data_IF_553430418280
#
_entry.id   IF_553430418280
#
_cell.length_a   1.000
_cell.length_b   1.000
_cell.length_c   1.000
_cell.angle_alpha   90.00
_cell.angle_beta   90.00
_cell.angle_gamma   90.00
#
_symmetry.space_group_name_H-M   'P 1'
#
loop_
_entity.id
_entity.type
_entity.pdbx_description
1 polymer ?
#
# COMPACT_ATOMS: atom_id res chain seq x y z
N UNK A 1 21.00 -12.02 30.02
CA UNK A 1 21.21 -10.74 30.36
C UNK A 1 21.03 -9.92 29.15
N UNK A 2 20.42 -8.89 29.25
CA UNK A 2 20.00 -7.73 28.15
C UNK A 2 21.33 -7.46 27.17
N UNK A 3 21.40 -8.02 26.34
CA UNK A 3 23.02 -7.03 25.42
C UNK A 3 22.96 -6.05 25.04
N UNK A 4 21.81 -5.10 25.47
CA UNK A 4 22.13 -3.76 25.31
C UNK A 4 22.65 -2.95 26.36
N UNK A 5 22.04 -3.48 27.42
CA UNK A 5 22.98 -3.00 29.14
C UNK A 5 24.13 -3.46 29.36
N UNK A 6 24.49 -4.61 28.88
CA UNK A 6 25.94 -4.90 28.73
C UNK A 6 26.59 -4.09 28.10
N UNK A 7 26.04 -4.08 27.54
CA UNK A 7 27.21 -3.15 26.23
C UNK A 7 27.65 -1.93 26.53
N UNK A 8 26.27 -1.44 26.72
CA UNK A 8 26.42 0.09 27.82
C UNK A 8 27.56 -0.07 28.70
N UNK A 9 27.29 -0.84 30.02
CA UNK A 9 28.36 -1.28 31.26
C UNK A 9 29.70 -1.47 30.53
N UNK A 10 29.78 -2.39 29.36
CA UNK A 10 31.28 -2.49 28.69
C UNK A 10 31.77 -1.12 28.54
N UNK A 11 30.73 0.00 27.65
CA UNK A 11 31.48 1.24 27.25
C UNK A 11 31.98 1.85 28.44
N UNK A 12 31.12 2.05 29.53
CA UNK A 12 31.67 2.81 30.80
C UNK A 12 32.76 2.22 31.41
N UNK A 13 33.14 1.21 31.04
CA UNK A 13 34.50 0.14 31.93
C UNK A 13 35.33 0.38 31.02
N UNK A 14 35.03 0.66 29.71
CA UNK A 14 36.48 1.26 28.69
C UNK A 14 36.62 2.39 29.10
N UNK A 15 35.61 3.06 29.18
CA UNK A 15 36.30 5.00 29.09
C UNK A 15 36.81 5.10 30.89
N UNK A 16 36.33 4.51 31.83
CA UNK A 16 36.89 4.44 32.96
C UNK A 16 38.23 3.77 32.91
N UNK A 17 38.49 2.76 32.50
CA UNK A 17 39.98 1.94 32.56
C UNK A 17 40.92 3.14 31.93
N UNK A 18 40.30 3.49 30.78
CA UNK A 18 41.34 4.49 30.35
C UNK A 18 41.77 6.01 30.63
N UNK A 19 40.74 6.31 31.49
CA UNK A 19 40.47 7.09 31.96
C UNK A 19 41.87 7.47 33.54
N UNK A 20 41.87 6.27 34.22
CA UNK A 20 42.47 5.84 35.41
C UNK A 20 43.25 5.30 35.24
N UNK A 21 44.00 4.94 33.66
CA UNK A 21 45.48 4.38 33.73
C UNK A 21 45.55 2.89 33.16
N UNK A 22 44.92 2.46 33.58
CA UNK A 22 44.86 1.01 33.62
C UNK A 22 45.60 0.52 32.22
N UNK A 23 46.28 -0.53 32.95
CA UNK A 23 47.39 -1.21 31.79
C UNK A 23 47.06 -1.40 30.40
N UNK A 24 47.67 -1.44 29.67
CA UNK A 24 47.90 -1.33 27.82
C UNK A 24 46.60 -2.23 27.30
N UNK A 25 47.21 -3.98 27.68
CA UNK A 25 46.65 -5.20 27.75
C UNK A 25 45.14 -4.96 27.68
N UNK A 26 44.77 -4.73 29.22
CA UNK A 26 43.65 -4.64 29.65
C UNK A 26 42.74 -3.71 28.88
N UNK A 27 42.85 -2.07 28.51
CA UNK A 27 42.49 -1.33 27.61
C UNK A 27 41.77 -1.94 26.33
N UNK A 28 42.96 -2.86 25.72
CA UNK A 28 43.46 -3.06 24.40
C UNK A 28 41.68 -4.55 24.49
N UNK A 29 41.80 -5.22 25.38
CA UNK A 29 40.65 -6.49 25.71
C UNK A 29 39.35 -6.04 25.51
N UNK A 30 39.09 -4.52 26.69
CA UNK A 30 37.90 -3.82 26.61
C UNK A 30 37.20 -3.67 25.14
N UNK A 31 38.54 -3.03 24.80
CA UNK A 31 38.20 -2.42 22.85
C UNK A 31 37.91 -3.59 22.00
N UNK A 32 38.95 -5.02 22.05
CA UNK A 32 38.69 -5.82 21.28
C UNK A 32 36.67 -5.93 21.43
N UNK A 33 36.39 -6.65 22.98
CA UNK A 33 35.20 -7.06 23.38
C UNK A 33 34.15 -5.69 22.85
N UNK A 34 34.38 -4.16 22.75
CA UNK A 34 33.09 -3.42 22.15
C UNK A 34 33.12 -3.57 21.02
N UNK A 35 34.17 -3.79 20.67
CA UNK A 35 33.93 -3.85 18.83
C UNK A 35 32.97 -5.10 18.48
N UNK A 36 33.87 -6.28 18.98
CA UNK A 36 32.81 -7.21 18.78
C UNK A 36 31.20 -7.14 19.38
N UNK A 37 30.99 -6.44 20.64
CA UNK A 37 29.29 -6.12 20.95
C UNK A 37 28.74 -5.39 19.95
N UNK A 38 29.37 -4.21 19.39
CA UNK A 38 28.89 -3.44 17.96
C UNK A 38 28.93 -4.19 17.05
N UNK A 39 29.61 -4.92 16.60
CA UNK A 39 29.17 -6.00 15.26
C UNK A 39 28.15 -6.68 15.40
N UNK A 40 28.08 -7.38 16.91
CA UNK A 40 26.71 -8.03 16.48
C UNK A 40 25.36 -7.10 17.07
N UNK A 41 25.41 -5.92 17.82
CA UNK A 41 24.36 -4.86 18.16
C UNK A 41 24.20 -4.20 16.58
N UNK A 42 25.08 -4.07 15.89
CA UNK A 42 24.74 -3.24 14.68
C UNK A 42 25.41 -3.61 13.59
N UNK A 43 24.74 -4.92 13.31
CA UNK A 43 24.68 -5.97 12.12
C UNK A 43 24.18 -5.31 10.96
N UNK A 44 24.81 -4.73 10.08
CA UNK A 44 23.77 -4.23 8.91
C UNK A 44 22.91 -5.33 8.49
N UNK A 45 21.47 -4.87 8.25
CA UNK A 45 20.28 -4.97 7.63
C UNK A 45 20.41 -5.90 6.80
N UNK A 46 19.86 -7.04 6.64
CA UNK A 46 19.34 -7.47 5.38
C UNK A 46 19.34 -6.79 4.20
N UNK A 47 20.03 -6.98 3.00
CA UNK A 47 19.66 -6.19 1.96
C UNK A 47 18.10 -6.03 2.00
N UNK A 48 17.76 -4.45 1.93
CA UNK A 48 16.16 -4.43 1.95
C UNK A 48 15.54 -4.65 0.54
N UNK A 49 16.03 -5.11 -0.06
CA UNK A 49 14.93 -6.14 -1.57
C UNK A 49 15.13 -7.71 -0.40
N UNK A 50 15.83 -7.74 0.00
CA UNK A 50 15.64 -9.37 0.81
C UNK A 50 14.50 -9.10 1.71
N UNK A 51 14.47 -8.53 2.10
CA UNK A 51 13.26 -7.87 3.22
C UNK A 51 11.82 -7.28 2.66
N UNK A 52 11.94 -6.39 1.54
CA UNK A 52 10.55 -6.17 1.04
C UNK A 52 10.26 -8.27 0.36
N UNK A 53 10.98 -8.91 -0.42
CA UNK A 53 10.84 -9.78 -0.90
C UNK A 53 10.29 -11.04 0.17
N UNK A 54 10.83 -10.97 1.27
CA UNK A 54 10.24 -11.50 2.32
C UNK A 54 8.68 -11.44 3.10
N UNK A 55 8.44 -9.89 2.52
CA UNK A 55 7.44 -8.97 3.46
C UNK A 55 6.03 -9.82 2.46
N UNK A 56 6.62 -9.07 1.24
CA UNK A 56 5.49 -9.32 0.32
C UNK A 56 4.77 -10.70 0.08
N UNK A 57 6.13 -11.76 0.35
CA UNK A 57 5.31 -13.18 0.04
C UNK A 57 5.34 -13.68 1.15
N UNK A 58 5.49 -13.66 2.80
CA UNK A 58 5.01 -14.16 3.93
C UNK A 58 4.76 -13.48 5.13
N UNK A 59 4.50 -11.94 5.30
CA UNK A 59 4.45 -11.03 6.68
C UNK A 59 3.33 -10.34 5.72
N UNK A 60 2.73 -9.81 4.62
CA UNK A 60 1.59 -9.44 3.66
C UNK A 60 0.96 -10.31 3.84
N UNK A 61 0.50 -11.64 3.43
CA UNK A 61 -0.45 -12.60 3.28
C UNK A 61 -0.47 -12.96 4.61
N UNK A 62 0.12 -13.27 5.40
CA UNK A 62 -0.35 -13.50 7.12
C UNK A 62 -1.15 -12.06 7.88
N UNK A 63 -0.56 -10.96 7.76
CA UNK A 63 -1.41 -9.63 7.77
C UNK A 63 -3.18 -9.26 7.23
N UNK A 64 -3.25 -9.71 5.95
CA UNK A 64 -4.24 -9.53 5.01
C UNK A 64 -5.40 -10.50 5.72
N UNK A 65 -4.78 -11.82 6.22
CA UNK A 65 -5.66 -13.09 6.53
C UNK A 65 -5.76 -12.59 8.56
N UNK A 66 -5.30 -12.13 9.01
CA UNK A 66 -5.33 -11.61 10.92
C UNK A 66 -6.07 -10.66 10.75
N UNK A 67 -6.09 -9.65 9.70
CA UNK A 67 -7.03 -8.42 9.75
C UNK A 67 -8.71 -8.61 8.71
N UNK A 68 -8.59 -9.38 8.82
CA UNK A 68 -9.77 -10.38 7.46
C UNK A 68 -10.87 -9.79 7.67
N UNK A 69 -11.68 -9.32 8.69
CA UNK A 69 -12.54 -8.51 8.93
C UNK A 69 -13.06 -7.40 8.28
N UNK A 70 -11.11 -6.82 8.05
CA UNK A 70 -11.20 -4.91 8.06
C UNK A 70 -11.13 -5.09 6.31
N UNK A 71 -10.52 -6.43 5.68
CA UNK A 71 -10.21 -6.62 4.45
C UNK A 71 -11.51 -6.91 3.52
N UNK A 72 -12.38 -7.25 4.55
CA UNK A 72 -13.82 -8.06 4.41
C UNK A 72 -14.77 -6.57 3.74
N UNK A 73 -14.60 -5.29 4.90
CA UNK A 73 -15.35 -4.38 4.93
C UNK A 73 -14.75 -3.39 3.81
N UNK A 74 -13.63 -3.34 3.61
CA UNK A 74 -13.07 -2.65 2.27
C UNK A 74 -13.29 -3.20 0.91
N UNK A 75 -13.11 -4.65 0.91
CA UNK A 75 -13.98 -5.26 -0.39
C UNK A 75 -15.37 -4.61 -0.31
N UNK A 76 -15.93 -4.79 0.29
CA UNK A 76 -17.71 -4.22 0.38
C UNK A 76 -17.72 -2.65 -0.31
N UNK A 77 -17.26 -2.34 0.22
CA UNK A 77 -17.14 -0.50 0.63
C UNK A 77 -16.44 -0.05 -1.23
N UNK A 78 -15.59 -1.03 -1.84
CA UNK A 78 -15.44 -1.13 -3.06
C UNK A 78 -16.41 -1.92 -4.18
N UNK A 79 -16.37 -2.81 -3.95
CA UNK A 79 -17.24 -3.89 -4.80
C UNK A 79 -19.06 -3.87 -4.74
N UNK A 80 -19.42 -3.11 -3.83
CA UNK A 80 -21.03 -2.55 -4.02
C UNK A 80 -21.03 -1.18 -4.68
N UNK A 81 -20.30 -0.03 -4.72
CA UNK A 81 -20.24 0.80 -5.42
C UNK A 81 -20.06 0.69 -6.85
N UNK A 82 -18.86 -0.33 -6.97
CA UNK A 82 -18.97 -0.69 -8.67
C UNK A 82 -19.85 -1.27 -9.01
N UNK A 83 -20.38 -2.04 -8.79
CA UNK A 83 -21.46 -3.29 -8.89
C UNK A 83 -22.66 -1.89 -9.10
N UNK A 84 -22.72 -1.46 -8.87
CA UNK A 84 -24.35 -0.25 -8.91
C UNK A 84 -24.00 0.88 -10.01
N UNK A 85 -22.85 1.09 -9.54
CA UNK A 85 -22.71 2.28 -10.83
C UNK A 85 -22.45 1.21 -12.41
N UNK A 86 -21.51 0.34 -12.41
CA UNK A 86 -21.88 -0.81 -13.33
C UNK A 86 -23.34 -1.31 -13.80
N UNK A 87 -24.23 -1.27 -13.17
CA UNK A 87 -25.46 -1.40 -13.45
C UNK A 87 -26.18 -0.23 -13.53
N UNK A 88 -25.63 0.67 -13.37
CA UNK A 88 -26.78 2.15 -13.27
C UNK A 88 -26.47 2.79 -14.97
N UNK A 89 -24.72 2.57 -15.24
CA UNK A 89 -24.81 2.98 -16.06
C UNK A 89 -25.12 2.17 -17.50
N UNK A 90 -25.23 1.33 -16.98
CA UNK A 90 -26.02 -0.11 -18.38
C UNK A 90 -27.25 0.13 -18.32
N UNK A 91 -28.04 0.34 -17.51
CA UNK A 91 -29.37 0.51 -17.21
C UNK A 91 -29.84 2.00 -17.42
N UNK A 92 -28.92 2.98 -17.70
CA UNK A 92 -29.03 4.40 -18.02
C UNK A 92 -27.43 5.19 -18.72
N UNK A 93 -27.29 5.20 -19.91
CA UNK A 93 -25.77 5.22 -20.61
C UNK A 93 -25.31 6.78 -20.53
N UNK A 94 -26.21 7.39 -19.78
CA UNK A 94 -26.49 9.06 -19.98
C UNK A 94 -25.93 9.73 -18.36
N UNK A 95 -25.57 8.58 -17.82
CA UNK A 95 -25.02 8.63 -16.13
C UNK A 95 -23.71 8.71 -15.92
N UNK A 96 -23.08 8.39 -17.38
CA UNK A 96 -21.70 7.96 -17.45
C UNK A 96 -21.19 9.94 -17.51
N UNK A 97 -21.80 10.69 -18.03
CA UNK A 97 -21.43 11.88 -18.04
C UNK A 97 -21.31 12.81 -16.98
N UNK A 98 -22.31 11.92 -16.09
CA UNK A 98 -22.15 12.73 -14.46
C UNK A 98 -21.00 12.41 -13.75
N UNK A 99 -20.39 11.40 -13.91
CA UNK A 99 -18.55 10.59 -13.35
C UNK A 99 -17.63 11.64 -14.48
N UNK A 100 -17.92 11.96 -15.60
CA UNK A 100 -16.64 11.94 -16.35
C UNK A 100 -17.21 12.97 -17.70
N UNK A 101 -16.48 13.61 -18.46
CA UNK A 101 -17.10 14.41 -18.95
C UNK A 101 -16.57 14.10 -20.47
N UNK A 102 -17.93 14.54 -21.62
CA UNK A 102 -17.97 14.14 -22.95
C UNK A 102 -16.62 13.74 -23.52
N UNK A 103 -15.24 14.64 -23.87
CA UNK A 103 -13.96 14.10 -24.06
C UNK A 103 -13.45 13.28 -23.30
N UNK A 104 -13.31 13.10 -22.23
CA UNK A 104 -12.72 11.91 -21.85
C UNK A 104 -13.36 10.57 -21.73
N UNK A 105 -14.79 10.50 -22.00
CA UNK A 105 -15.50 9.35 -22.42
C UNK A 105 -15.14 8.89 -24.14
N UNK A 106 -15.05 9.80 -25.10
CA UNK A 106 -14.55 9.89 -26.41
C UNK A 106 -13.13 8.74 -25.98
N UNK A 107 -11.98 9.85 -25.39
CA UNK A 107 -10.83 9.25 -25.00
C UNK A 107 -10.76 7.43 -24.60
N UNK A 108 -11.69 7.73 -24.14
CA UNK A 108 -11.48 6.04 -23.53
C UNK A 108 -12.76 5.25 -24.57
N UNK A 109 -13.53 5.31 -25.92
CA UNK A 109 -14.11 4.65 -26.26
C UNK A 109 -12.83 4.27 -27.36
N UNK A 110 -11.98 5.48 -28.02
CA UNK A 110 -11.05 5.08 -29.02
C UNK A 110 -9.68 4.23 -28.35
N UNK A 111 -9.61 4.24 -27.03
CA UNK A 111 -8.68 3.45 -26.29
C UNK A 111 -8.70 2.12 -26.74
N UNK A 112 -10.28 1.78 -26.85
CA UNK A 112 -11.16 0.18 -26.90
C UNK A 112 -11.46 0.06 -27.78
N UNK A 113 -11.36 0.45 -29.11
CA UNK A 113 -12.17 0.99 -30.27
C UNK A 113 -11.83 -0.11 -31.28
N UNK A 114 -12.62 -1.56 -31.28
CA UNK A 114 -12.61 -2.83 -31.90
C UNK A 114 -12.22 -3.08 -33.06
N UNK A 115 -12.08 -2.04 -33.62
CA UNK A 115 -11.38 -1.62 -35.05
C UNK A 115 -9.62 -0.83 -35.26
N UNK A 116 -9.27 -0.83 -34.20
CA UNK A 116 -7.93 -0.33 -33.78
C UNK A 116 -7.43 -1.50 -33.61
N UNK A 117 -5.84 -1.21 -34.92
CA UNK A 117 -4.97 -2.38 -35.11
C UNK A 117 -4.40 -2.82 -33.89
N UNK A 118 -4.25 -1.91 -32.94
CA UNK A 118 -4.17 -2.68 -31.46
C UNK A 118 -4.60 -1.99 -30.60
N UNK A 119 -5.01 -2.66 -28.79
CA UNK A 119 -5.36 -2.48 -27.94
C UNK A 119 -4.92 -1.24 -26.87
N UNK A 120 -5.28 -0.45 -26.78
CA UNK A 120 -4.80 0.41 -25.68
C UNK A 120 -4.25 2.12 -26.62
N UNK A 121 -3.94 2.68 -25.63
CA UNK A 121 -3.11 4.27 -26.81
C UNK A 121 -2.33 3.70 -27.76
N UNK A 122 -2.44 4.40 -28.61
CA UNK A 122 -1.27 4.46 -29.41
C UNK A 122 0.18 5.07 -28.49
N UNK A 123 0.77 4.54 -28.08
CA UNK A 123 2.05 4.88 -27.37
C UNK A 123 3.29 4.89 -28.16
N UNK A 124 3.89 5.44 -28.78
CA UNK A 124 5.48 5.84 -29.37
C UNK A 124 6.53 5.11 -28.46
N UNK A 125 5.91 4.90 -27.15
CA UNK A 125 6.80 3.59 -26.48
C UNK A 125 5.83 3.11 -25.44
N UNK A 126 5.99 1.16 -25.34
CA UNK A 126 5.04 0.86 -24.88
C UNK A 126 5.18 0.82 -23.09
N UNK A 127 6.94 1.40 -22.91
CA UNK A 127 7.98 1.63 -21.96
C UNK A 127 7.18 2.77 -21.06
N UNK A 128 6.65 3.80 -21.46
CA UNK A 128 6.61 5.30 -21.20
C UNK A 128 4.78 4.84 -20.57
N UNK A 129 3.85 4.02 -21.37
CA UNK A 129 2.80 3.75 -20.95
C UNK A 129 2.93 2.77 -19.72
N UNK A 130 3.38 1.79 -20.24
CA UNK A 130 3.98 1.16 -18.73
C UNK A 130 4.53 1.90 -17.20
N UNK A 131 5.24 2.43 -17.53
CA UNK A 131 5.24 3.87 -16.52
C UNK A 131 4.61 4.79 -15.97
N UNK A 132 3.42 5.23 -16.97
CA UNK A 132 2.40 6.10 -16.40
C UNK A 132 1.28 4.64 -15.17
N UNK A 133 1.21 3.82 -16.07
CA UNK A 133 -0.13 3.02 -15.49
C UNK A 133 0.84 2.40 -13.55
N UNK A 134 2.01 2.38 -13.70
CA UNK A 134 2.25 2.12 -12.56
C UNK A 134 2.31 3.06 -11.98
N UNK A 135 2.60 4.61 -12.25
CA UNK A 135 2.64 5.49 -11.70
C UNK A 135 1.53 5.78 -10.86
N UNK A 136 0.77 5.95 -11.46
CA UNK A 136 -0.83 5.80 -11.43
C UNK A 136 -1.65 5.18 -10.51
N UNK A 137 -1.38 3.60 -10.72
CA UNK A 137 -1.88 2.68 -10.12
C UNK A 137 -0.79 3.04 -8.66
N UNK A 138 0.14 3.03 -8.33
CA UNK A 138 0.97 3.20 -7.09
C UNK A 138 0.30 4.62 -6.24
N UNK A 139 -0.12 5.67 -7.37
CA UNK A 139 -0.65 6.63 -6.97
C UNK A 139 -1.93 6.87 -6.11
N UNK A 140 -2.96 5.98 -7.10
CA UNK A 140 -4.24 5.69 -5.82
C UNK A 140 -3.86 4.69 -5.02
N UNK A 141 -3.47 3.75 -4.62
CA UNK A 141 -2.74 3.21 -3.53
C UNK A 141 -2.26 3.84 -2.60
N UNK A 142 -1.18 4.76 -2.70
CA UNK A 142 -1.04 5.84 -1.99
C UNK A 142 -1.91 6.88 -1.45
N UNK A 143 -2.70 7.74 -2.26
CA UNK A 143 -3.63 8.07 -1.92
C UNK A 143 -4.80 7.67 -0.75
N UNK A 144 -5.48 6.68 -1.20
CA UNK A 144 -6.25 5.48 -0.31
C UNK A 144 -5.57 5.38 0.67
N UNK A 145 -4.65 4.93 1.41
CA UNK A 145 -3.61 5.07 2.20
C UNK A 145 -3.80 6.37 3.36
N UNK A 146 -3.03 7.30 2.29
CA UNK A 146 -3.00 8.57 3.00
C UNK A 146 -4.17 9.08 3.36
N UNK A 147 -5.33 8.81 3.05
CA UNK A 147 -6.39 9.35 3.32
C UNK A 147 -7.04 8.63 4.96
N UNK A 148 -6.64 7.48 5.23
CA UNK A 148 -6.86 7.50 6.66
C UNK A 148 -6.12 8.12 7.40
N UNK A 149 -5.54 8.97 7.12
CA UNK A 149 -5.26 10.32 8.15
C UNK A 149 -6.34 11.38 8.39
N UNK A 150 -7.64 11.13 7.94
CA UNK A 150 -9.14 11.65 7.62
C UNK A 150 -9.90 10.85 8.13
N UNK A 151 -9.41 10.56 9.60
CA UNK A 151 -10.57 9.87 10.47
C UNK A 151 -11.57 8.85 10.44
N UNK A 152 -11.53 7.84 9.50
CA UNK A 152 -11.75 6.57 8.85
C UNK A 152 -12.57 6.72 7.63
N UNK A 153 -13.30 8.51 7.78
CA UNK A 153 -14.36 8.36 6.41
C UNK A 153 -13.13 8.20 5.04
N UNK A 154 -12.30 8.49 5.40
CA UNK A 154 -11.05 8.97 3.78
C UNK A 154 -11.08 7.93 3.41
N UNK A 155 -10.65 6.73 4.07
CA UNK A 155 -10.29 5.28 3.21
C UNK A 155 -11.94 4.66 2.79
N UNK A 156 -12.48 4.83 3.15
CA UNK A 156 -14.13 4.72 3.27
C UNK A 156 -14.68 5.00 1.41
N UNK A 157 -14.89 6.58 1.85
CA UNK A 157 -14.89 7.54 0.75
C UNK A 157 -14.03 6.98 -0.28
N UNK A 158 -12.77 6.97 -0.66
CA UNK A 158 -11.71 6.79 -1.65
C UNK A 158 -11.81 5.63 -2.22
N UNK A 159 -11.89 4.39 -1.34
CA UNK A 159 -12.92 2.56 -1.96
C UNK A 159 -14.14 2.77 -2.80
N UNK A 160 -15.24 3.85 -2.28
CA UNK A 160 -16.22 3.88 -2.72
C UNK A 160 -16.39 4.64 -3.94
N UNK A 161 -15.41 5.78 -4.00
CA UNK A 161 -15.22 6.53 -5.27
C UNK A 161 -14.96 5.92 -6.43
N UNK A 162 -14.08 5.09 -6.12
CA UNK A 162 -12.66 4.20 -7.35
C UNK A 162 -13.59 3.21 -7.29
N UNK A 163 -14.29 2.68 -6.40
CA UNK A 163 -15.68 1.75 -6.78
C UNK A 163 -16.56 2.21 -7.66
N UNK A 164 -17.00 3.07 -7.78
CA UNK A 164 -18.15 4.22 -8.85
C UNK A 164 -17.43 4.26 -9.79
N UNK A 165 -16.24 5.25 -10.19
CA UNK A 165 -15.33 5.24 -11.31
C UNK A 165 -15.52 4.16 -12.01
N UNK A 166 -14.81 3.10 -12.04
CA UNK A 166 -14.42 1.82 -12.27
C UNK A 166 -15.56 1.11 -12.69
N UNK A 167 -16.70 1.08 -12.13
CA UNK A 167 -17.41 0.37 -11.89
C UNK A 167 -18.49 1.27 -13.88
N UNK A 168 -18.72 2.45 -13.47
CA UNK A 168 -19.25 3.01 -14.52
C UNK A 168 -18.44 3.06 -16.01
N UNK A 169 -17.35 3.54 -15.30
CA UNK A 169 -16.55 3.27 -16.83
C UNK A 169 -16.81 1.85 -17.77
N UNK A 170 -16.28 0.41 -16.60
CA UNK A 170 -16.56 -0.96 -17.15
C UNK A 170 -18.10 -1.13 -17.96
N UNK A 171 -19.13 -0.23 -16.78
CA UNK A 171 -20.75 -0.07 -17.57
C UNK A 171 -20.68 0.41 -18.47
N UNK A 172 -19.94 1.49 -19.02
CA UNK A 172 -19.88 2.24 -20.68
C UNK A 172 -20.16 1.42 -21.33
N UNK A 173 -18.21 1.19 -21.48
CA UNK A 173 -17.62 0.48 -22.18
C UNK A 173 -18.04 -1.24 -22.87
N UNK A 174 -18.78 -1.67 -21.76
CA UNK A 174 -19.98 -3.26 -21.96
C UNK A 174 -21.56 -2.35 -22.62
N UNK A 175 -21.76 -1.67 -22.49
CA UNK A 175 -22.50 -0.75 -23.47
C UNK A 175 -22.77 -0.53 -24.35
N UNK A 176 -21.63 0.31 -24.91
CA UNK A 176 -21.41 1.21 -26.18
C UNK A 176 -20.49 -0.01 -27.05
N UNK A 177 -20.63 -0.60 -27.15
CA UNK A 177 -19.89 -2.09 -27.53
C UNK A 177 -18.46 -2.31 -27.61
N UNK A 178 -17.62 -1.68 -26.50
CA UNK A 178 -16.09 -1.79 -26.24
C UNK A 178 -16.01 -2.27 -25.27
N UNK A 179 -16.49 -3.46 -25.28
CA UNK A 179 -16.84 -4.42 -23.76
C UNK A 179 -15.70 -5.23 -24.11
N UNK A 180 -15.47 -6.06 -25.55
CA UNK A 180 -14.37 -7.05 -25.96
C UNK A 180 -13.57 -6.87 -25.43
N UNK A 181 -12.66 -5.87 -26.48
CA UNK A 181 -11.48 -5.12 -26.09
C UNK A 181 -11.34 -4.92 -24.95
N UNK A 182 -11.84 -4.26 -24.08
CA UNK A 182 -11.96 -3.65 -22.54
C UNK A 182 -11.50 -4.75 -21.72
N UNK A 183 -12.15 -6.09 -21.81
CA UNK A 183 -12.28 -6.67 -21.04
C UNK A 183 -11.00 -7.93 -21.01
N UNK A 184 -10.79 -7.90 -22.38
CA UNK A 184 -9.50 -8.69 -22.60
C UNK A 184 -8.20 -7.74 -22.25
N UNK A 185 -7.98 -6.94 -22.08
CA UNK A 185 -7.03 -6.03 -21.69
C UNK A 185 -6.98 -5.97 -20.16
N UNK A 186 -8.51 -5.77 -19.69
CA UNK A 186 -8.03 -6.00 -18.48
C UNK A 186 -8.32 -6.85 -17.44
N UNK A 187 -8.72 -8.10 -17.74
CA UNK A 187 -8.50 -9.29 -17.17
C UNK A 187 -6.80 -9.65 -17.03
N UNK A 188 -5.90 -9.24 -17.48
CA UNK A 188 -4.49 -9.72 -17.42
C UNK A 188 -3.64 -8.85 -16.38
N UNK A 189 -4.31 -7.94 -15.67
CA UNK A 189 -3.59 -6.57 -14.50
C UNK A 189 -4.61 -6.57 -13.96
N UNK A 190 -6.02 -6.09 -13.80
CA UNK A 190 -6.97 -6.01 -13.01
C UNK A 190 -7.27 -6.57 -11.33
N UNK A 191 -6.75 -8.03 -11.89
CA UNK A 191 -7.06 -8.59 -10.42
C UNK A 191 -5.59 -8.11 -9.04
N UNK A 192 -4.90 -7.71 -10.01
CA UNK A 192 -3.78 -7.22 -9.12
C UNK A 192 -3.85 -5.97 -8.40
N UNK A 193 -4.34 -4.95 -9.33
CA UNK A 193 -4.21 -3.45 -9.09
C UNK A 193 -5.67 -3.32 -8.36
N UNK A 194 -6.72 -4.05 -8.51
CA UNK A 194 -7.97 -3.75 -7.79
C UNK A 194 -8.08 -4.44 -6.01
N UNK A 195 -7.15 -5.55 -6.56
CA UNK A 195 -6.72 -6.22 -4.90
C UNK A 195 -5.94 -5.43 -3.93
N UNK A 196 -4.89 -4.44 -4.76
CA UNK A 196 -3.67 -3.21 -4.14
C UNK A 196 -4.83 -2.55 -3.45
N UNK A 197 -5.61 -1.78 -4.11
CA UNK A 197 -6.50 -0.58 -3.85
C UNK A 197 -7.32 -1.01 -2.57
N UNK A 198 -8.01 -2.40 -2.73
CA UNK A 198 -8.80 -2.75 -1.18
C UNK A 198 -7.72 -2.79 -0.06
N UNK A 199 -6.84 -3.77 -0.47
CA UNK A 199 -6.08 -4.16 0.86
C UNK A 199 -4.94 -2.65 1.38
N UNK A 200 -4.79 -1.97 0.47
CA UNK A 200 -4.68 -0.36 1.03
C UNK A 200 -5.30 0.65 2.03
N UNK A 201 -6.85 0.08 1.28
CA UNK A 201 -8.08 0.73 2.01
C UNK A 201 -8.10 -0.03 3.51
N UNK A 202 -8.26 -0.79 3.44
CA UNK A 202 -8.25 -1.61 4.49
C UNK A 202 -7.03 -1.21 5.44
N UNK A 203 -5.66 -0.96 4.93
CA UNK A 203 -4.36 -0.21 5.75
C UNK A 203 -4.92 0.41 6.76
N UNK A 204 -5.50 1.77 5.30
CA UNK A 204 -6.11 3.07 6.11
C UNK A 204 -6.93 2.73 7.14
N UNK A 205 -8.02 2.09 6.74
CA UNK A 205 -9.05 1.62 7.98
C UNK A 205 -8.64 1.34 9.12
N UNK A 206 -7.50 0.07 9.35
CA UNK A 206 -6.74 -0.05 10.57
C UNK A 206 -6.00 0.71 10.78
N UNK A 207 -5.32 1.79 10.23
CA UNK A 207 -4.61 2.84 10.52
C UNK A 207 -4.73 3.88 11.76
N UNK A 208 -6.18 3.62 11.50
CA UNK A 208 -7.18 4.82 12.27
C UNK A 208 -7.68 4.24 13.72
N UNK A 209 -8.59 2.85 14.05
CA UNK A 209 -8.48 1.81 15.05
C UNK A 209 -7.52 2.14 15.97
N UNK A 210 -6.18 1.92 15.56
CA UNK A 210 -4.98 2.07 16.07
C UNK A 210 -4.98 3.37 16.53
N UNK A 211 -5.73 4.62 16.19
CA UNK A 211 -5.08 5.87 16.80
C UNK A 211 -6.30 5.56 17.58
N UNK A 212 -7.59 5.87 17.50
CA UNK A 212 -8.58 5.51 18.54
C UNK A 212 -8.70 4.98 19.85
N UNK A 213 -7.96 4.26 19.40
CA UNK A 213 -7.80 2.87 20.66
C UNK A 213 -7.18 3.22 21.01
N UNK A 214 -6.00 4.33 21.10
CA UNK A 214 -4.77 4.75 21.78
C UNK A 214 -5.05 6.11 22.31
N UNK A 215 -6.64 6.88 21.76
CA UNK A 215 -6.87 7.72 22.71
C UNK A 215 -7.81 7.66 23.79
N UNK A 216 -8.43 6.72 23.81
CA UNK A 216 -9.33 6.48 24.38
C UNK A 216 -8.99 5.51 25.78
N UNK A 217 -7.13 5.30 25.90
CA UNK A 217 -6.88 4.89 26.85
C UNK A 217 -6.36 6.45 27.76
N UNK A 218 -6.72 6.22 29.14
CA UNK A 218 -6.61 6.96 30.19
C UNK A 218 -5.45 7.49 30.19
N UNK A 219 -4.79 8.37 30.39
CA UNK A 219 -3.24 8.78 30.42
C UNK A 219 -3.12 8.32 32.30
N UNK A 220 -3.91 7.68 32.75
CA UNK A 220 -3.84 7.74 34.45
C UNK A 220 -3.30 5.98 34.46
N UNK A 221 -2.93 5.20 33.62
CA UNK A 221 -3.16 3.71 34.07
C UNK A 221 -1.79 3.71 34.17
N UNK A 222 -1.54 3.33 35.54
CA UNK A 222 0.03 3.23 36.02
C UNK A 222 0.43 2.00 35.35
N UNK A 223 1.91 1.95 34.90
CA UNK A 223 2.65 1.16 34.19
C UNK A 223 3.12 -0.24 35.04
N UNK A 224 2.55 -1.51 34.78
CA UNK A 224 2.75 -2.32 35.73
C UNK A 224 3.17 -3.09 34.59
#
# INVERSE_FOLDING_TARGET
EDLPAAYRRLCQQLGLARRRGYSPQLVARLQELMQRGHAVMYRPPLPRWRRAFEFLLADMPRLVRAESGVMWASLILFAIPLVASFVAVQLKPELIHTLMSAQQVGEMEAMYDPAAPRLGREADSDLMMFGYYIFNNIGIGLRTFASGLLAGVGPALTLAFNGVIIGGVAGHLQGSGHGDPFWRFVAGHSAFELSAIVIAGGAGLRSEERRVGKECRPRWAPYH
#
